data_IF_695748740048
#
_entry.id   IF_695748740048
#
_cell.length_a   1.000
_cell.length_b   1.000
_cell.length_c   1.000
_cell.angle_alpha   90.00
_cell.angle_beta   90.00
_cell.angle_gamma   90.00
#
_symmetry.space_group_name_H-M   'P 1'
#
loop_
_entity.id
_entity.type
_entity.pdbx_description
1 polymer ?
#
# COMPACT_ATOMS: atom_id res chain seq x y z
N UNK A 1 18.89 0.94 -5.35
CA UNK A 1 17.68 1.27 -6.59
C UNK A 1 18.59 2.06 -7.04
N UNK A 2 18.22 3.86 -6.53
CA UNK A 2 18.41 4.88 -6.77
C UNK A 2 19.67 5.19 -7.66
N UNK A 3 20.75 4.64 -6.68
CA UNK A 3 22.32 4.49 -7.14
C UNK A 3 22.48 4.14 -8.86
N UNK A 4 21.52 2.77 -8.65
CA UNK A 4 21.62 1.67 -10.14
C UNK A 4 20.72 2.33 -11.17
N UNK A 5 19.72 2.82 -10.83
CA UNK A 5 18.82 4.26 -11.74
C UNK A 5 19.79 5.18 -12.45
N UNK A 6 21.25 6.01 -11.41
CA UNK A 6 21.35 7.02 -11.87
C UNK A 6 20.60 8.28 -12.29
N UNK A 7 20.54 9.02 -13.46
CA UNK A 7 19.89 10.20 -13.93
C UNK A 7 18.58 9.50 -14.48
N UNK A 8 18.35 8.75 -14.51
CA UNK A 8 17.22 8.09 -14.81
C UNK A 8 16.36 7.92 -13.66
N UNK A 9 16.57 7.81 -13.02
CA UNK A 9 15.51 7.79 -11.67
C UNK A 9 14.47 8.51 -11.35
N UNK A 10 14.83 9.83 -11.87
CA UNK A 10 13.44 10.94 -12.18
C UNK A 10 12.48 11.02 -13.00
N UNK A 11 12.34 9.55 -13.97
CA UNK A 11 11.80 9.27 -15.02
C UNK A 11 10.89 8.08 -15.05
N UNK A 12 11.76 7.47 -14.11
CA UNK A 12 10.76 6.06 -13.40
C UNK A 12 9.95 6.36 -12.54
N UNK A 13 8.84 5.51 -13.20
CA UNK A 13 7.09 5.54 -12.06
C UNK A 13 7.65 4.11 -11.31
N UNK A 14 7.77 4.42 -9.76
CA UNK A 14 7.27 3.18 -9.02
C UNK A 14 6.53 3.13 -8.77
N UNK A 15 6.13 1.38 -8.76
CA UNK A 15 5.47 0.66 -9.02
C UNK A 15 5.46 -0.52 -7.49
N UNK A 16 4.32 -0.38 -7.15
CA UNK A 16 4.02 -1.92 -6.01
C UNK A 16 3.01 -2.76 -6.55
N UNK A 17 2.77 -3.72 -6.33
CA UNK A 17 1.53 -4.59 -5.63
C UNK A 17 1.64 -4.92 -4.36
N UNK A 18 0.17 -4.66 -4.14
CA UNK A 18 -0.99 -4.85 -2.58
C UNK A 18 -1.37 -6.35 -3.19
N UNK A 19 -0.87 -6.72 -1.50
CA UNK A 19 -1.31 -8.54 -2.14
C UNK A 19 -2.77 -8.96 -1.15
N UNK A 20 -2.67 -7.76 -0.33
CA UNK A 20 -3.85 -7.68 1.15
C UNK A 20 -4.44 -6.31 1.03
N UNK A 21 -5.43 -5.89 0.40
CA UNK A 21 -6.22 -4.85 0.32
C UNK A 21 -7.63 -4.52 1.43
N UNK A 22 -7.94 -4.64 2.54
CA UNK A 22 -8.89 -4.39 3.30
C UNK A 22 -9.52 -3.42 4.34
N UNK A 23 -10.60 -2.32 4.20
CA UNK A 23 -10.72 -1.58 4.62
C UNK A 23 -11.63 -2.50 5.94
N UNK A 24 -10.90 -1.35 7.14
CA UNK A 24 -11.35 -2.20 8.59
C UNK A 24 -10.84 -0.95 10.00
N UNK A 25 -11.82 -1.23 10.58
CA UNK A 25 -11.32 -0.95 11.79
C UNK A 25 -10.34 -0.86 12.95
N UNK A 26 -9.77 -2.29 12.04
CA UNK A 26 -9.13 -3.41 13.53
C UNK A 26 -7.60 -4.06 12.48
N UNK A 27 -6.96 -2.85 11.64
CA UNK A 27 -6.51 -3.36 10.32
C UNK A 27 -4.99 -3.94 11.80
N UNK A 28 -4.85 -4.04 12.85
CA UNK A 28 -3.57 -4.27 13.74
C UNK A 28 -3.66 -6.06 13.84
N UNK A 29 -5.13 -6.32 14.52
CA UNK A 29 -5.73 -7.48 14.61
C UNK A 29 -5.62 -8.42 13.48
N UNK A 30 -5.96 -7.58 12.56
CA UNK A 30 -6.24 -8.52 11.03
C UNK A 30 -5.04 -8.81 10.58
N UNK A 31 -4.08 -7.62 10.49
CA UNK A 31 -2.52 -7.52 10.43
C UNK A 31 -1.40 -9.10 10.79
N UNK A 32 -2.09 -8.64 12.27
CA UNK A 32 -1.71 -9.82 13.15
C UNK A 32 -2.13 -11.32 12.69
N UNK A 33 -3.28 -11.41 12.64
CA UNK A 33 -3.97 -12.80 11.73
C UNK A 33 -3.64 -13.34 10.19
N UNK A 34 -2.86 -12.41 9.48
CA UNK A 34 -2.84 -12.79 8.03
C UNK A 34 -1.00 -12.81 7.98
N UNK A 35 -0.52 -12.39 8.89
CA UNK A 35 0.96 -12.11 8.37
C UNK A 35 1.87 -13.44 9.11
N UNK A 36 1.61 -14.40 9.61
CA UNK A 36 1.94 -15.22 9.87
C UNK A 36 2.34 -16.26 8.77
N UNK A 37 1.09 -16.26 7.86
CA UNK A 37 1.59 -17.05 6.29
C UNK A 37 2.28 -16.68 5.57
N UNK A 38 3.02 -15.65 5.96
CA UNK A 38 3.88 -15.06 5.15
C UNK A 38 5.16 -15.27 5.85
N UNK A 39 5.23 -15.37 7.02
CA UNK A 39 6.33 -15.37 7.56
C UNK A 39 7.04 -14.14 8.53
N UNK A 40 5.65 -13.20 8.44
CA UNK A 40 6.35 -11.86 9.04
C UNK A 40 5.42 -11.49 10.06
N UNK A 41 5.74 -10.73 10.89
CA UNK A 41 4.87 -9.94 12.05
C UNK A 41 3.81 -9.19 11.50
N UNK A 42 2.45 -9.05 11.92
CA UNK A 42 1.97 -7.75 11.81
C UNK A 42 2.36 -6.26 11.68
N UNK A 43 3.12 -6.01 12.61
CA UNK A 43 3.94 -4.71 12.40
C UNK A 43 4.73 -4.80 11.12
N UNK A 44 5.43 -5.72 10.74
CA UNK A 44 6.08 -6.05 9.43
C UNK A 44 5.19 -5.83 8.12
N UNK A 45 4.38 -6.71 8.25
CA UNK A 45 3.15 -6.40 7.02
C UNK A 45 2.39 -5.28 6.63
N UNK A 46 2.01 -4.25 7.94
CA UNK A 46 1.46 -2.96 8.35
C UNK A 46 3.02 -2.20 7.72
N UNK A 47 4.06 -2.18 8.05
CA UNK A 47 5.09 -1.37 7.74
C UNK A 47 5.66 -1.54 6.05
N UNK A 48 4.75 -2.19 5.44
CA UNK A 48 5.14 -3.00 3.76
C UNK A 48 4.33 -2.41 2.93
N UNK A 49 5.20 -2.28 1.80
CA UNK A 49 3.91 -1.76 0.78
C UNK A 49 3.61 -2.51 -0.11
N UNK A 50 3.42 -3.61 0.51
CA UNK A 50 2.25 -4.96 0.21
C UNK A 50 1.04 -5.89 0.68
N UNK A 51 0.55 -4.47 1.91
CA UNK A 51 -0.71 -4.93 2.65
C UNK A 51 -0.96 -3.17 2.84
N UNK A 52 -2.16 -3.28 2.42
CA UNK A 52 -2.92 -1.75 2.52
C UNK A 52 -4.45 -2.21 3.68
N UNK A 53 -4.23 -1.90 4.96
CA UNK A 53 -5.41 -2.19 5.89
C UNK A 53 -5.57 -1.29 6.77
N UNK A 54 -7.04 -1.01 7.20
CA UNK A 54 -7.64 0.26 7.73
C UNK A 54 -8.47 0.78 7.09
N UNK A 55 -8.98 1.97 7.73
CA UNK A 55 -10.38 2.92 7.59
C UNK A 55 -9.66 3.58 6.40
N UNK A 56 -10.70 3.94 5.19
CA UNK A 56 -10.37 4.76 4.20
C UNK A 56 -9.20 5.93 4.45
N UNK A 57 -9.49 6.68 5.39
CA UNK A 57 -8.75 7.75 5.74
C UNK A 57 -7.15 6.55 6.39
N UNK A 58 -6.60 6.00 6.63
CA UNK A 58 -5.32 5.86 7.21
C UNK A 58 -4.86 5.09 5.82
N UNK A 59 -6.02 4.50 4.69
CA UNK A 59 -5.40 4.20 3.60
C UNK A 59 -4.41 5.03 2.65
N UNK A 60 -5.63 6.03 2.41
CA UNK A 60 -5.16 7.20 1.81
C UNK A 60 -3.68 8.08 2.26
N UNK A 61 -3.95 8.05 3.95
CA UNK A 61 -2.05 9.06 4.59
C UNK A 61 -1.57 7.36 4.17
N UNK A 62 -1.18 6.39 4.39
CA UNK A 62 -0.71 5.04 4.04
C UNK A 62 -0.15 5.34 2.49
N UNK A 63 -0.56 5.20 1.80
CA UNK A 63 -0.63 5.42 -0.15
C UNK A 63 0.38 6.70 0.01
N UNK A 64 -0.09 8.27 0.78
CA UNK A 64 0.68 9.47 0.56
C UNK A 64 2.04 8.86 1.35
N UNK A 65 1.78 8.12 2.60
CA UNK A 65 3.29 7.86 2.68
C UNK A 65 4.20 7.49 2.42
N UNK A 66 3.62 6.24 1.75
CA UNK A 66 4.70 5.58 0.52
C UNK A 66 5.21 6.50 -0.61
N UNK A 67 4.30 7.25 -1.32
CA UNK A 67 4.96 8.54 -2.13
C UNK A 67 5.82 8.90 -1.28
N UNK A 68 5.43 9.59 -0.44
CA UNK A 68 6.91 10.36 0.53
C UNK A 68 8.10 9.72 0.56
N UNK A 69 8.00 8.26 1.20
CA UNK A 69 8.68 7.61 1.68
C UNK A 69 9.72 7.21 0.48
N UNK A 70 8.97 6.50 -0.51
CA UNK A 70 9.62 6.00 -1.17
C UNK A 70 9.61 6.21 -2.43
N UNK A 71 8.53 7.06 -3.05
CA UNK A 71 8.68 7.17 -4.40
C UNK A 71 7.75 6.60 -5.27
N UNK A 72 7.24 5.75 -4.32
CA UNK A 72 6.14 5.32 -5.22
C UNK A 72 4.56 5.97 -5.43
N UNK A 73 3.96 5.83 -7.05
CA UNK A 73 3.63 6.40 -7.80
C UNK A 73 2.52 5.69 -8.64
N UNK A 74 2.47 4.53 -8.58
CA UNK A 74 1.89 3.54 -8.93
C UNK A 74 1.02 2.31 -7.96
N UNK A 75 0.43 2.43 -7.58
CA UNK A 75 -0.06 0.44 -6.63
C UNK A 75 -1.11 -0.12 -8.30
N UNK A 76 -1.25 -1.65 -7.91
CA UNK A 76 -1.73 -2.43 -8.15
C UNK A 76 -2.14 -3.20 -6.84
N UNK A 77 -3.47 -4.04 -6.85
CA UNK A 77 -4.02 -4.44 -6.35
C UNK A 77 -5.02 -5.59 -7.08
N UNK A 78 -5.55 -6.60 -6.35
CA UNK A 78 -5.89 -7.64 -6.73
C UNK A 78 -7.57 -7.39 -7.50
N UNK A 79 -8.11 -7.69 -8.11
CA UNK A 79 -9.19 -7.31 -9.18
C UNK A 79 -10.48 -7.60 -8.30
N UNK A 80 -10.81 -8.72 -7.18
CA UNK A 80 -11.34 -8.79 -6.12
C UNK A 80 -11.48 -7.55 -5.17
N UNK A 81 -10.30 -7.06 -4.84
CA UNK A 81 -10.36 -5.66 -4.23
C UNK A 81 -10.66 -4.08 -4.52
N UNK A 82 -10.87 -4.75 -6.05
CA UNK A 82 -11.04 -2.87 -6.70
C UNK A 82 -12.25 -2.56 -6.43
N UNK A 83 -13.79 -3.14 -6.15
CA UNK A 83 -14.62 -2.37 -5.65
C UNK A 83 -14.57 -2.06 -3.68
N UNK A 84 -14.49 -2.77 -2.94
CA UNK A 84 -14.54 -2.41 -2.01
C UNK A 84 -13.12 -0.91 -1.64
N UNK A 85 -12.16 -1.00 -2.53
CA UNK A 85 -10.98 0.06 -2.22
C UNK A 85 -11.49 1.07 -3.29
N UNK A 86 -12.77 1.59 -4.08
CA UNK A 86 -13.60 2.35 -4.79
C UNK A 86 -13.48 3.73 -4.05
N UNK A 87 -13.70 3.53 -2.40
CA UNK A 87 -13.34 4.99 -1.83
C UNK A 87 -12.42 6.08 -1.25
N UNK A 88 -10.99 4.75 -1.64
CA UNK A 88 -9.67 5.37 -1.07
C UNK A 88 -9.45 5.77 -2.50
N UNK A 89 -9.71 5.24 -3.18
CA UNK A 89 -9.04 5.34 -5.23
C UNK A 89 -10.08 7.18 -5.29
N UNK A 90 -11.17 6.57 -5.24
CA UNK A 90 -11.95 8.15 -5.16
C UNK A 90 -11.53 9.68 -4.59
N UNK A 91 -10.87 9.49 -3.31
CA UNK A 91 -9.84 9.90 -2.08
C UNK A 91 -8.86 10.70 -2.86
N UNK A 92 -7.83 9.78 -3.27
CA UNK A 92 -6.89 9.67 -3.92
C UNK A 92 -6.45 11.04 -5.44
N UNK A 93 -8.02 10.30 -6.13
CA UNK A 93 -8.05 10.88 -7.67
C UNK A 93 -8.32 12.41 -7.29
N UNK A 94 -9.13 12.94 -6.31
CA UNK A 94 -9.32 14.17 -5.93
C UNK A 94 -8.17 15.14 -4.95
N UNK A 95 -7.01 14.70 -4.72
CA UNK A 95 -5.81 15.35 -4.40
C UNK A 95 -4.92 16.08 -5.60
#
# INVERSE_FOLDING_TARGET
MREAAGERFGSIELQTRIHLAVITDDAHSLAAAAAPAFGITGEQALASPHALMGTVDECVDTVQRWRERWGISYISLMGSAAEEMAPVVERLAGL
#
